data_IF_762164611115
#
_entry.id   IF_762164611115
#
_cell.length_a   1.000
_cell.length_b   1.000
_cell.length_c   1.000
_cell.angle_alpha   90.00
_cell.angle_beta   90.00
_cell.angle_gamma   90.00
#
_symmetry.space_group_name_H-M   'P 1'
#
loop_
_entity.id
_entity.type
_entity.pdbx_description
1 polymer ?
#
# COMPACT_ATOMS: atom_id res chain seq x y z
N UNK A 1 6.89 0.33 31.27
CA UNK A 1 6.66 1.13 29.91
C UNK A 1 5.67 -0.10 28.97
N UNK A 2 5.27 0.27 28.20
CA UNK A 2 4.52 -0.66 27.40
C UNK A 2 5.92 -0.82 26.07
N UNK A 3 6.11 -1.77 25.51
CA UNK A 3 7.07 -1.34 24.25
C UNK A 3 6.40 -0.57 22.95
N UNK A 4 7.57 0.16 22.54
CA UNK A 4 6.79 0.99 21.43
C UNK A 4 5.87 0.45 20.26
N UNK A 5 5.94 -0.55 20.07
CA UNK A 5 5.14 -1.65 19.86
C UNK A 5 4.00 -1.79 20.02
N UNK A 6 3.18 -1.39 21.02
CA UNK A 6 1.80 -1.18 21.20
C UNK A 6 0.46 -0.16 20.85
N UNK A 7 0.35 -0.76 19.54
CA UNK A 7 -1.03 -0.42 18.98
C UNK A 7 -1.42 1.40 19.66
N UNK A 8 -2.29 0.79 20.58
CA UNK A 8 -2.99 1.59 21.39
C UNK A 8 -2.24 2.97 21.93
N UNK A 9 -0.80 2.70 22.15
CA UNK A 9 0.02 4.22 22.03
C UNK A 9 0.74 4.94 21.06
N UNK A 10 0.78 3.85 19.69
CA UNK A 10 1.12 4.40 18.54
C UNK A 10 -0.50 5.20 18.29
N UNK A 11 -1.53 5.12 17.95
CA UNK A 11 -2.96 5.69 18.15
C UNK A 11 -3.11 6.77 19.04
N UNK A 12 -2.52 7.13 20.02
CA UNK A 12 -2.62 8.17 20.96
C UNK A 12 -1.73 9.08 20.46
N UNK A 13 -0.42 8.30 20.02
CA UNK A 13 0.67 9.46 19.90
C UNK A 13 0.05 10.26 18.79
N UNK A 14 -0.30 9.60 17.34
CA UNK A 14 -0.77 10.02 16.04
C UNK A 14 -1.74 11.02 15.93
N UNK A 15 -2.99 10.76 16.77
CA UNK A 15 -4.16 10.64 16.75
C UNK A 15 -3.89 12.45 17.84
N UNK A 16 -2.98 12.30 18.55
CA UNK A 16 -2.66 13.41 19.62
C UNK A 16 -2.54 15.09 18.36
N UNK A 17 -1.68 14.50 17.48
CA UNK A 17 -1.25 15.41 16.04
C UNK A 17 -2.64 16.34 15.70
N UNK A 18 -3.53 15.79 15.89
CA UNK A 18 -4.74 16.00 15.14
C UNK A 18 -5.98 16.49 16.23
N UNK A 19 -5.30 16.76 17.33
CA UNK A 19 -6.49 17.18 17.99
C UNK A 19 -7.29 16.24 18.67
N UNK A 20 -6.94 14.60 18.44
CA UNK A 20 -8.46 13.64 18.80
C UNK A 20 -7.71 13.04 19.75
N UNK A 21 -8.43 12.51 20.13
CA UNK A 21 -8.47 10.99 21.61
C UNK A 21 -8.78 10.14 21.55
N UNK A 22 -8.14 8.60 21.38
CA UNK A 22 -8.48 7.34 21.42
C UNK A 22 -9.36 7.07 22.23
N UNK A 23 -10.43 6.36 21.65
CA UNK A 23 -11.47 5.80 22.33
C UNK A 23 -11.49 4.40 22.50
N UNK A 24 -11.26 3.80 21.26
CA UNK A 24 -10.49 2.61 21.06
C UNK A 24 -9.68 1.97 20.13
N UNK A 25 -8.94 0.95 20.69
CA UNK A 25 -8.43 0.41 19.37
C UNK A 25 -8.39 -1.62 19.34
N UNK A 26 -8.59 -1.96 18.64
CA UNK A 26 -9.13 -3.18 18.11
C UNK A 26 -8.58 -3.87 17.11
N UNK A 27 -7.74 -5.01 17.39
CA UNK A 27 -6.45 -5.29 16.18
C UNK A 27 -7.63 -6.41 15.32
N UNK A 28 -7.81 -6.13 13.98
CA UNK A 28 -8.46 -6.06 13.27
C UNK A 28 -7.33 -8.17 12.61
N UNK A 29 -6.10 -7.62 12.20
CA UNK A 29 -5.43 -8.86 11.87
C UNK A 29 -3.55 -8.55 11.78
N UNK A 30 -3.13 -9.55 11.95
CA UNK A 30 -1.92 -9.47 11.91
C UNK A 30 -1.29 -9.22 10.51
N UNK A 31 -0.23 -8.59 10.89
CA UNK A 31 0.74 -8.59 9.12
C UNK A 31 1.71 -9.63 8.75
N UNK A 32 1.58 -9.89 7.66
CA UNK A 32 2.55 -10.95 7.35
C UNK A 32 3.81 -11.57 8.46
N UNK A 33 4.09 -12.59 8.40
CA UNK A 33 5.33 -12.76 9.60
C UNK A 33 5.60 -12.53 10.39
N UNK A 34 4.40 -11.66 11.22
CA UNK A 34 4.48 -10.88 12.16
C UNK A 34 5.06 -9.55 12.34
N UNK A 35 4.99 -9.07 10.95
CA UNK A 35 5.25 -7.82 11.02
C UNK A 35 4.72 -6.26 11.68
N UNK A 36 3.57 -6.96 12.21
CA UNK A 36 2.79 -5.43 13.03
C UNK A 36 0.94 -6.16 13.06
N UNK A 37 0.61 -4.75 12.60
CA UNK A 37 -1.06 -5.30 13.33
C UNK A 37 -1.59 -4.24 12.59
N UNK A 38 -3.07 -4.49 11.92
CA UNK A 38 -4.30 -3.47 11.44
C UNK A 38 -5.01 -3.59 12.65
N UNK A 39 -5.56 -2.35 13.36
CA UNK A 39 -6.28 -2.43 14.25
C UNK A 39 -7.66 -1.40 13.36
N UNK A 40 -8.71 -1.21 13.94
CA UNK A 40 -9.56 -0.60 14.21
C UNK A 40 -9.65 0.34 14.96
N UNK A 41 -10.18 1.69 15.09
CA UNK A 41 -9.94 3.17 15.82
C UNK A 41 -11.02 3.65 15.78
N UNK A 42 -11.69 3.88 17.06
CA UNK A 42 -12.72 4.85 17.73
C UNK A 42 -11.84 5.91 18.18
N UNK A 43 -11.88 7.12 17.34
CA UNK A 43 -11.41 8.69 18.19
C UNK A 43 -12.38 9.87 18.32
N UNK A 44 -12.32 10.32 19.56
CA UNK A 44 -13.28 11.81 19.44
C UNK A 44 -12.37 13.02 19.06
N UNK A 45 -12.98 13.82 18.19
CA UNK A 45 -12.37 14.73 17.88
C UNK A 45 -12.57 16.12 19.40
N UNK A 46 -11.67 16.28 19.59
CA UNK A 46 -12.07 17.46 21.21
C UNK A 46 -12.16 18.79 20.84
N UNK A 47 -11.86 19.61 19.52
CA UNK A 47 -11.69 20.41 19.26
C UNK A 47 -13.32 20.59 17.93
N UNK A 48 -13.70 21.63 17.70
CA UNK A 48 -14.68 22.03 16.45
C UNK A 48 -13.78 22.43 15.07
N UNK A 49 -12.89 22.26 15.15
CA UNK A 49 -11.57 22.43 13.88
C UNK A 49 -11.31 21.09 13.75
N UNK A 50 -10.89 20.35 14.55
CA UNK A 50 -10.76 18.45 14.20
C UNK A 50 -12.27 18.00 13.76
N UNK A 51 -13.21 18.06 14.35
CA UNK A 51 -14.08 17.42 14.09
C UNK A 51 -14.33 18.14 12.55
N UNK A 52 -13.99 19.37 12.10
CA UNK A 52 -14.33 20.05 10.68
C UNK A 52 -13.73 19.16 9.61
N UNK A 53 -12.50 19.21 9.99
CA UNK A 53 -11.19 18.66 9.34
C UNK A 53 -11.92 16.80 9.08
N UNK A 54 -12.09 16.05 10.28
CA UNK A 54 -12.65 15.07 9.88
C UNK A 54 -13.53 14.98 8.93
N UNK A 55 -14.81 15.35 9.32
CA UNK A 55 -16.02 15.19 8.40
C UNK A 55 -15.82 15.53 7.10
N UNK A 56 -14.85 16.31 6.71
CA UNK A 56 -14.18 16.71 5.17
C UNK A 56 -13.68 15.08 4.89
N UNK A 57 -12.66 14.71 5.63
CA UNK A 57 -11.76 13.51 5.25
C UNK A 57 -12.80 12.24 5.38
N UNK A 58 -13.35 12.22 6.75
CA UNK A 58 -14.51 10.85 6.11
C UNK A 58 -15.29 11.29 5.08
N UNK A 59 -15.92 12.31 4.54
CA UNK A 59 -16.84 12.49 4.23
C UNK A 59 -18.52 12.14 4.82
N UNK A 60 -18.32 12.70 6.26
CA UNK A 60 -19.89 12.79 7.13
C UNK A 60 -20.49 13.54 7.25
N UNK A 61 -21.44 13.65 7.88
CA UNK A 61 -22.13 14.94 8.04
C UNK A 61 -21.50 15.63 8.88
N UNK A 62 -21.59 17.02 9.48
CA UNK A 62 -21.24 17.81 10.03
C UNK A 62 -21.54 17.83 11.25
N UNK A 63 -20.52 16.86 11.94
CA UNK A 63 -20.48 16.86 13.79
C UNK A 63 -19.56 17.66 13.88
N UNK A 64 -19.73 18.38 15.38
CA UNK A 64 -18.56 19.10 16.35
C UNK A 64 -17.64 18.61 17.52
N UNK A 65 -17.02 19.65 18.14
CA UNK A 65 -16.15 18.45 19.60
C UNK A 65 -17.33 17.39 20.03
N UNK A 66 -16.12 15.90 20.43
CA UNK A 66 -17.05 15.02 20.88
C UNK A 66 -18.02 13.86 19.79
N UNK A 67 -17.47 14.30 18.50
CA UNK A 67 -17.99 13.40 17.87
C UNK A 67 -17.12 12.46 17.45
N UNK A 68 -17.45 11.42 17.20
CA UNK A 68 -16.79 10.05 16.92
C UNK A 68 -16.49 9.54 15.85
N UNK A 69 -15.27 9.47 15.25
CA UNK A 69 -14.68 8.65 13.91
C UNK A 69 -14.18 6.99 14.44
N UNK A 70 -14.82 6.43 12.70
CA UNK A 70 -14.21 5.46 12.77
C UNK A 70 -12.89 5.53 11.66
N UNK A 71 -11.59 4.67 12.36
CA UNK A 71 -10.43 4.97 11.46
C UNK A 71 -9.94 3.42 11.50
N UNK A 72 -9.18 3.49 10.52
CA UNK A 72 -7.71 2.34 10.67
C UNK A 72 -6.39 2.97 10.57
N UNK A 73 -5.77 1.69 11.53
CA UNK A 73 -4.36 1.95 12.08
C UNK A 73 -3.94 1.02 11.44
N UNK A 74 -3.08 0.96 10.20
CA UNK A 74 -1.66 -0.09 10.12
C UNK A 74 -0.39 0.11 10.43
N UNK A 75 -0.13 -0.41 11.42
CA UNK A 75 1.60 -0.42 12.50
C UNK A 75 2.14 -1.55 11.67
N UNK A 76 3.50 -0.96 11.59
CA UNK A 76 4.13 -1.94 11.30
C UNK A 76 5.20 -2.04 12.22
N UNK A 77 5.59 -2.64 12.66
CA UNK A 77 6.98 -3.24 13.95
C UNK A 77 7.53 -4.49 13.44
N UNK A 78 8.64 -4.08 12.35
CA UNK A 78 9.30 -5.75 12.06
C UNK A 78 9.91 -6.60 13.73
N UNK A 79 10.07 -7.73 13.31
CA UNK A 79 10.25 -8.60 14.10
C UNK A 79 12.69 -8.08 14.19
N UNK A 80 12.99 -8.20 15.57
CA UNK A 80 14.15 -7.68 15.86
C UNK A 80 15.10 -6.25 15.59
N UNK A 81 14.22 -5.33 15.46
CA UNK A 81 14.86 -4.23 14.87
C UNK A 81 15.95 -3.83 16.23
N UNK A 82 16.36 -4.60 16.80
CA UNK A 82 18.08 -4.37 17.54
C UNK A 82 19.15 -5.54 16.79
N UNK A 83 18.78 -6.40 16.50
CA UNK A 83 20.06 -7.01 15.06
C UNK A 83 20.22 -6.69 13.90
N UNK A 84 21.47 -6.99 13.55
CA UNK A 84 21.92 -6.77 12.03
C UNK A 84 20.70 -7.01 10.81
N UNK A 85 20.61 -5.86 10.35
CA UNK A 85 19.87 -6.09 9.39
C UNK A 85 19.81 -7.05 8.41
N UNK A 86 19.07 -8.00 8.24
CA UNK A 86 18.88 -9.51 7.21
C UNK A 86 18.73 -8.57 6.00
N UNK A 87 19.89 -9.25 5.43
CA UNK A 87 20.16 -9.24 4.03
C UNK A 87 19.45 -10.27 3.40
N UNK A 88 18.73 -10.75 3.91
CA UNK A 88 17.28 -11.55 3.11
C UNK A 88 16.59 -10.75 2.37
N UNK A 89 16.56 -10.75 0.86
CA UNK A 89 15.54 -10.03 0.26
C UNK A 89 14.01 -10.29 0.39
N UNK A 90 13.58 -11.02 0.78
CA UNK A 90 12.35 -10.95 2.00
C UNK A 90 12.00 -10.43 2.73
N UNK A 91 12.94 -9.91 3.40
CA UNK A 91 12.63 -8.74 4.72
C UNK A 91 12.66 -7.16 3.73
N UNK A 92 13.92 -7.14 3.07
CA UNK A 92 13.85 -5.54 2.15
C UNK A 92 12.72 -5.96 1.25
N UNK A 93 12.29 -6.42 0.79
CA UNK A 93 10.56 -6.89 -0.34
C UNK A 93 9.59 -6.44 0.67
N UNK A 94 9.20 -6.63 2.46
CA UNK A 94 8.55 -6.32 3.30
C UNK A 94 8.66 -4.84 3.33
N UNK A 95 9.60 -4.20 3.71
CA UNK A 95 9.78 -2.84 4.25
C UNK A 95 9.49 -2.10 3.20
N UNK A 96 10.34 -2.16 1.92
CA UNK A 96 10.37 -1.21 0.81
C UNK A 96 8.91 -1.28 0.53
N UNK A 97 8.00 -2.24 0.30
CA UNK A 97 6.19 -2.82 0.32
C UNK A 97 5.69 -1.79 1.13
N UNK A 98 6.04 -1.78 2.05
CA UNK A 98 4.83 -1.00 3.09
C UNK A 98 5.49 0.73 3.45
N UNK A 99 6.88 0.98 2.66
CA UNK A 99 7.80 2.76 2.51
C UNK A 99 6.88 3.00 1.07
N UNK A 100 6.69 2.25 0.28
CA UNK A 100 6.03 3.00 -0.88
C UNK A 100 4.58 2.99 -1.03
N UNK A 101 3.60 1.85 0.45
CA UNK A 101 2.53 2.10 0.63
C UNK A 101 2.29 3.24 1.11
N UNK A 102 3.11 3.60 1.72
CA UNK A 102 3.02 5.00 2.75
C UNK A 102 2.65 6.49 2.07
N UNK A 103 3.93 5.90 1.25
CA UNK A 103 3.73 7.43 -0.08
C UNK A 103 2.92 7.27 -0.94
N UNK A 104 2.32 5.99 -1.37
CA UNK A 104 0.81 6.30 -1.76
C UNK A 104 0.02 6.78 -1.25
N UNK A 105 -0.23 6.42 0.09
CA UNK A 105 -1.26 7.39 0.81
C UNK A 105 -1.04 8.82 1.08
N UNK A 106 0.15 9.17 1.28
CA UNK A 106 0.27 10.61 1.57
C UNK A 106 0.41 11.30 0.56
N UNK A 107 1.06 10.53 -0.76
CA UNK A 107 0.99 11.95 -1.82
C UNK A 107 0.38 11.49 -2.95
N UNK A 108 -0.05 10.41 -3.28
CA UNK A 108 -0.66 10.26 -4.35
C UNK A 108 -2.14 9.91 -4.15
N UNK A 109 -2.85 8.87 -2.94
CA UNK A 109 -4.44 9.23 -2.87
C UNK A 109 -4.98 10.57 -2.39
N UNK A 110 -4.06 11.44 -2.10
CA UNK A 110 -5.10 12.62 -1.85
C UNK A 110 -5.00 13.93 -3.61
N UNK A 111 -4.13 13.06 -4.27
CA UNK A 111 -4.68 14.08 -5.82
C UNK A 111 -5.93 12.63 -7.19
N UNK A 112 -6.17 12.07 -6.65
CA UNK A 112 -6.40 10.80 -7.44
C UNK A 112 -7.65 11.48 -7.21
N UNK A 113 -8.90 12.50 -6.77
CA UNK A 113 -9.72 12.90 -6.56
C UNK A 113 -11.16 12.03 -6.09
N UNK A 114 -11.99 12.89 -6.23
CA UNK A 114 -13.01 11.71 -5.62
C UNK A 114 -13.88 10.36 -5.98
N UNK A 115 -13.36 11.19 -7.94
CA UNK A 115 -13.95 9.48 -8.79
C UNK A 115 -13.16 8.20 -8.25
N UNK A 116 -12.23 8.44 -7.49
CA UNK A 116 -11.52 7.23 -7.44
C UNK A 116 -11.23 7.00 -5.74
N UNK A 117 -12.37 5.83 -5.68
CA UNK A 117 -12.93 5.77 -3.94
C UNK A 117 -11.55 4.89 -3.49
N UNK A 118 -10.74 5.49 -2.25
CA UNK A 118 -9.69 5.04 -1.60
C UNK A 118 -9.51 5.41 -0.43
N UNK A 119 -8.73 4.51 0.96
CA UNK A 119 -8.75 5.28 1.88
C UNK A 119 -7.79 6.42 1.93
N UNK A 120 -8.56 7.71 3.04
CA UNK A 120 -7.61 8.74 2.70
C UNK A 120 -6.86 8.89 3.79
N UNK A 121 -5.53 9.40 3.86
CA UNK A 121 -4.63 9.14 5.41
C UNK A 121 -5.05 10.56 6.01
N UNK A 122 -4.76 10.31 7.63
CA UNK A 122 -4.66 11.13 8.74
C UNK A 122 -3.56 11.64 9.00
N UNK A 123 -2.96 10.67 9.27
CA UNK A 123 -1.84 10.55 9.65
C UNK A 123 -0.56 9.77 9.22
N UNK A 124 0.79 9.89 8.76
CA UNK A 124 1.62 8.63 8.90
C UNK A 124 2.91 9.21 9.59
N UNK A 125 3.97 7.64 10.24
CA UNK A 125 5.34 8.33 10.57
C UNK A 125 5.76 8.75 9.61
N UNK A 126 5.76 8.59 8.18
CA UNK A 126 6.54 9.52 7.34
C UNK A 126 6.89 11.16 7.10
N UNK A 127 6.01 11.85 7.83
CA UNK A 127 5.66 12.99 7.91
C UNK A 127 5.51 13.17 9.78
N UNK A 128 6.48 12.86 10.69
CA UNK A 128 6.22 12.67 11.80
C UNK A 128 7.49 13.93 12.58
N UNK A 129 8.28 14.23 11.44
CA UNK A 129 9.48 15.23 12.35
C UNK A 129 8.73 16.54 12.52
N UNK A 130 9.13 16.53 14.03
CA UNK A 130 8.98 17.71 14.54
C UNK A 130 7.53 17.90 15.51
N UNK A 131 6.83 16.48 15.14
CA UNK A 131 5.43 15.98 16.13
C UNK A 131 5.65 15.73 17.21
N UNK A 132 5.09 16.08 18.48
CA UNK A 132 5.18 15.60 19.98
C UNK A 132 4.96 13.95 19.86
N UNK A 133 6.28 13.94 21.12
CA UNK A 133 6.09 12.49 21.16
C UNK A 133 6.94 11.61 19.59
N UNK A 134 6.74 11.86 18.33
CA UNK A 134 7.43 11.35 17.48
C UNK A 134 8.81 10.38 17.21
N UNK A 135 9.62 11.07 18.45
CA UNK A 135 10.88 9.98 19.52
C UNK A 135 10.48 8.96 19.59
N UNK A 136 9.34 8.33 20.13
CA UNK A 136 8.90 6.69 20.81
C UNK A 136 8.44 6.43 19.30
N UNK A 137 8.25 6.91 18.54
CA UNK A 137 7.81 6.23 17.23
C UNK A 137 8.75 5.69 16.46
N UNK A 138 10.09 6.16 16.63
CA UNK A 138 11.36 5.98 16.05
C UNK A 138 11.54 4.19 15.41
N UNK A 139 11.87 3.79 14.41
CA UNK A 139 11.92 2.19 13.75
C UNK A 139 11.03 1.81 13.99
N UNK A 140 9.32 2.48 13.76
CA UNK A 140 8.13 1.82 13.47
C UNK A 140 7.51 2.51 12.56
N UNK A 141 6.70 2.01 11.39
CA UNK A 141 6.04 2.52 10.50
C UNK A 141 4.38 2.50 10.79
N UNK A 142 3.90 3.81 10.80
CA UNK A 142 2.41 3.86 10.61
C UNK A 142 1.36 4.42 10.11
N UNK A 143 0.06 4.45 9.84
CA UNK A 143 -0.15 5.07 8.77
C UNK A 143 -2.12 4.76 9.51
N UNK A 144 -2.48 6.28 9.80
CA UNK A 144 -3.85 6.33 10.38
C UNK A 144 -4.91 6.43 8.92
N UNK A 145 -5.91 5.63 8.67
CA UNK A 145 -6.84 6.15 7.66
C UNK A 145 -8.02 6.08 7.79
N UNK A 146 -8.98 6.68 6.80
CA UNK A 146 -10.58 6.59 7.08
C UNK A 146 -10.73 4.91 6.87
N UNK A 147 -11.59 4.90 7.82
CA UNK A 147 -12.16 3.24 7.20
C UNK A 147 -13.42 3.19 6.75
N UNK A 148 -12.72 2.99 5.06
CA UNK A 148 -14.26 2.35 4.19
C UNK A 148 -15.03 2.04 4.54
N UNK A 149 -15.53 1.30 5.45
CA UNK A 149 -16.59 0.60 5.66
C UNK A 149 -17.79 1.64 5.81
N UNK A 150 -17.61 2.44 6.16
CA UNK A 150 -18.83 3.40 6.91
C UNK A 150 -19.05 4.09 5.34
N UNK A 151 -18.46 3.84 4.12
CA UNK A 151 -19.53 4.28 2.72
C UNK A 151 -19.71 2.75 1.91
N UNK A 152 -18.70 1.97 2.26
CA UNK A 152 -18.89 1.17 1.40
C UNK A 152 -19.02 -0.27 2.45
N UNK A 153 -20.24 -0.37 2.70
CA UNK A 153 -19.82 -1.95 4.29
C UNK A 153 -19.87 -2.91 3.85
N UNK A 154 -19.75 -3.77 2.49
CA UNK A 154 -20.04 -4.61 1.76
C UNK A 154 -18.38 -5.33 1.47
N UNK A 155 -17.66 -5.98 2.36
CA UNK A 155 -16.93 -6.79 2.06
C UNK A 155 -16.88 -7.52 0.81
N UNK A 156 -15.30 -7.32 -0.23
CA UNK A 156 -15.50 -8.52 -1.16
C UNK A 156 -15.65 -9.91 -0.32
N UNK A 157 -15.65 -10.19 0.62
CA UNK A 157 -15.49 -11.56 1.48
C UNK A 157 -14.52 -12.35 0.94
N UNK A 158 -14.63 -13.45 2.38
CA UNK A 158 -13.09 -14.67 1.32
C UNK A 158 -14.40 -15.92 0.59
N UNK A 159 -15.13 -15.14 -0.11
CA UNK A 159 -15.86 -16.12 -0.59
C UNK A 159 -16.50 -15.36 -2.56
N UNK A 160 -16.25 -15.89 -3.24
CA UNK A 160 -17.04 -16.05 -4.66
C UNK A 160 -16.77 -14.89 -5.77
N UNK A 161 -16.94 -15.56 -6.94
CA UNK A 161 -16.76 -14.32 -7.94
C UNK A 161 -18.00 -13.28 -7.69
N UNK A 162 -17.12 -11.91 -7.68
CA UNK A 162 -17.60 -10.51 -7.96
C UNK A 162 -19.39 -10.44 -8.96
N UNK A 163 -20.29 -9.74 -8.68
CA UNK A 163 -21.72 -10.39 -9.61
C UNK A 163 -20.88 -9.22 -10.81
N UNK A 164 -21.91 -9.12 -11.91
CA UNK A 164 -21.68 -8.42 -13.05
C UNK A 164 -21.60 -6.97 -12.73
N UNK A 165 -22.17 -6.44 -11.67
CA UNK A 165 -22.54 -5.17 -11.51
C UNK A 165 -21.53 -4.86 -10.55
N UNK A 166 -21.09 -5.56 -9.55
CA UNK A 166 -19.58 -5.31 -8.84
C UNK A 166 -18.30 -5.46 -10.16
N UNK A 167 -18.42 -6.06 -10.73
CA UNK A 167 -17.85 -6.28 -12.23
C UNK A 167 -17.10 -4.85 -13.05
N UNK A 168 -18.38 -4.25 -13.22
CA UNK A 168 -18.65 -3.19 -13.90
C UNK A 168 -18.24 -1.98 -12.69
N UNK A 169 -18.64 -1.77 -11.99
CA UNK A 169 -18.20 -1.30 -10.87
C UNK A 169 -16.44 -1.27 -10.58
N UNK A 170 -15.96 -2.24 -10.53
CA UNK A 170 -14.28 -2.33 -10.60
C UNK A 170 -13.69 -1.69 -11.49
N UNK A 171 -14.10 -2.45 -12.57
CA UNK A 171 -13.52 -1.88 -14.18
C UNK A 171 -13.29 -0.45 -14.01
N UNK A 172 -14.93 -0.26 -14.08
CA UNK A 172 -14.98 1.63 -13.60
C UNK A 172 -13.86 2.57 -12.88
N UNK A 173 -13.72 1.94 -11.35
CA UNK A 173 -13.23 2.43 -10.82
C UNK A 173 -11.53 2.05 -11.26
N UNK A 174 -10.64 0.92 -11.70
CA UNK A 174 -9.36 0.84 -12.23
C UNK A 174 -9.19 1.70 -13.36
N UNK A 175 -10.40 1.83 -14.27
CA UNK A 175 -10.16 3.15 -15.72
C UNK A 175 -9.71 4.34 -15.40
N UNK A 176 -10.88 4.81 -14.09
CA UNK A 176 -10.51 6.14 -13.14
C UNK A 176 -9.20 6.10 -12.71
N UNK A 177 -8.81 5.07 -11.79
CA UNK A 177 -7.60 4.83 -11.26
C UNK A 177 -6.15 5.44 -12.28
N UNK A 178 -6.48 4.50 -13.22
CA UNK A 178 -5.27 4.75 -14.26
C UNK A 178 -5.36 6.10 -15.11
N UNK A 179 -6.45 6.35 -15.17
CA UNK A 179 -6.54 8.23 -16.03
C UNK A 179 -6.10 9.07 -15.59
N UNK A 180 -6.61 8.79 -14.03
CA UNK A 180 -5.93 10.09 -13.04
C UNK A 180 -4.89 9.68 -12.28
N UNK A 181 -3.86 8.95 -12.25
CA UNK A 181 -2.78 8.43 -12.25
C UNK A 181 -1.62 8.49 -13.19
N UNK A 182 -2.46 8.40 -14.56
CA UNK A 182 -1.49 8.85 -15.56
C UNK A 182 -1.50 10.47 -15.78
N UNK A 183 -2.19 11.04 -15.38
CA UNK A 183 -2.02 12.76 -14.89
C UNK A 183 -1.16 12.98 -13.94
N UNK A 184 -0.35 12.24 -13.30
CA UNK A 184 0.14 12.62 -11.91
C UNK A 184 1.97 11.94 -12.62
N UNK A 185 1.71 11.72 -13.31
CA UNK A 185 3.08 10.90 -13.81
C UNK A 185 3.98 12.11 -14.46
N UNK A 186 5.16 12.20 -13.50
CA UNK A 186 6.14 13.88 -14.62
C UNK A 186 6.07 13.87 -16.03
N UNK A 187 6.48 15.16 -16.24
CA UNK A 187 6.75 15.23 -17.66
C UNK A 187 7.52 14.52 -18.10
N UNK A 188 8.95 15.35 -17.21
CA UNK A 188 10.35 13.67 -17.62
C UNK A 188 10.28 13.13 -16.36
N UNK A 189 10.11 11.58 -17.46
CA UNK A 189 10.12 10.24 -16.36
C UNK A 189 11.40 10.54 -15.79
N UNK A 190 11.64 10.71 -15.13
CA UNK A 190 12.75 10.57 -13.78
C UNK A 190 12.63 9.01 -13.24
N UNK A 191 12.18 7.73 -14.20
CA UNK A 191 12.31 6.33 -13.65
C UNK A 191 13.80 6.29 -12.76
N UNK A 192 14.70 7.19 -12.74
CA UNK A 192 15.44 6.84 -11.92
C UNK A 192 15.26 7.05 -10.16
N UNK A 193 13.83 8.04 -9.92
CA UNK A 193 13.53 8.34 -8.65
C UNK A 193 12.28 7.27 -7.74
N UNK A 194 11.55 5.99 -9.08
CA UNK A 194 11.21 5.14 -8.12
C UNK A 194 11.98 4.07 -7.87
N UNK A 195 11.48 3.38 -6.68
CA UNK A 195 11.93 2.08 -6.01
C UNK A 195 12.47 1.00 -6.99
N UNK A 196 13.63 0.33 -6.98
CA UNK A 196 13.78 -0.49 -7.53
C UNK A 196 13.89 -2.04 -6.94
N UNK A 197 13.70 -2.59 -8.02
CA UNK A 197 14.14 -4.42 -6.93
C UNK A 197 14.35 -4.29 -6.15
N UNK A 198 14.00 -5.34 -4.67
CA UNK A 198 14.68 -5.09 -3.08
C UNK A 198 15.87 -4.96 -3.39
N UNK A 199 16.89 -6.59 -3.97
CA UNK A 199 18.19 -6.18 -3.93
C UNK A 199 19.21 -5.25 -3.97
N UNK A 200 17.90 -4.71 -5.73
CA UNK A 200 19.10 -3.82 -5.97
C UNK A 200 19.18 -2.43 -5.49
N UNK A 201 17.83 -2.05 -4.90
CA UNK A 201 17.41 -1.04 -4.42
C UNK A 201 18.04 -1.38 -2.58
N UNK A 202 18.80 -2.27 -1.93
CA UNK A 202 18.98 -2.35 -0.81
C UNK A 202 20.39 -2.00 -1.22
N UNK A 203 21.40 -2.13 -2.41
CA UNK A 203 22.90 -2.26 -2.58
C UNK A 203 22.42 -0.31 -2.93
N UNK A 204 21.61 0.44 -3.73
CA UNK A 204 21.81 1.63 -3.35
C UNK A 204 21.58 2.16 -2.43
N UNK A 205 20.99 2.27 -1.47
CA UNK A 205 20.56 3.00 -0.31
C UNK A 205 22.09 2.70 0.44
N UNK A 206 22.74 1.64 0.13
CA UNK A 206 23.84 1.20 1.02
C UNK A 206 25.19 2.48 0.26
N UNK A 207 25.06 2.16 -1.14
CA UNK A 207 26.35 2.98 -1.93
C UNK A 207 26.17 4.41 -1.95
N UNK A 208 25.07 4.81 -1.84
CA UNK A 208 24.77 6.11 -2.82
C UNK A 208 24.07 7.07 -0.96
N UNK A 209 23.94 6.16 0.21
CA UNK A 209 22.96 7.05 1.21
C UNK A 209 21.68 7.60 0.88
N UNK A 210 21.29 7.31 -0.48
CA UNK A 210 19.72 7.62 -0.89
C UNK A 210 19.19 6.59 -1.75
N UNK A 211 18.23 6.19 -1.65
CA UNK A 211 17.10 5.30 -2.78
C UNK A 211 16.21 5.69 -3.50
N UNK A 212 15.61 5.16 -4.12
CA UNK A 212 14.65 5.91 -4.50
C UNK A 212 13.42 6.10 -3.54
N UNK A 213 12.72 7.27 -3.89
CA UNK A 213 12.24 8.06 -3.05
C UNK A 213 10.75 7.98 -3.87
N UNK A 214 9.73 6.97 -3.42
CA UNK A 214 8.48 6.66 -4.16
C UNK A 214 7.43 6.02 -4.00
N UNK A 215 7.00 5.50 -5.47
CA UNK A 215 6.27 4.17 -5.91
C UNK A 215 7.41 3.27 -6.44
N UNK A 216 7.09 1.68 -6.48
CA UNK A 216 7.51 1.04 -7.26
C UNK A 216 7.93 1.41 -8.88
N UNK A 217 8.91 0.95 -9.03
CA UNK A 217 9.12 1.37 -10.88
C UNK A 217 8.75 0.27 -11.50
N UNK A 218 8.30 -1.18 -10.63
CA UNK A 218 7.61 -1.87 -11.75
C UNK A 218 6.16 -2.59 -10.61
N UNK A 219 5.27 -2.39 -10.72
CA UNK A 219 4.26 -1.93 -10.51
C UNK A 219 3.93 -3.16 -9.13
N UNK A 220 5.00 -2.84 -8.06
CA UNK A 220 4.89 -4.07 -7.23
C UNK A 220 6.16 -4.34 -6.86
N UNK A 221 6.28 -5.63 -6.84
CA UNK A 221 7.18 -6.51 -6.35
C UNK A 221 7.15 -8.48 -7.10
N UNK A 222 6.13 -8.56 -7.89
CA UNK A 222 5.65 -9.54 -8.14
C UNK A 222 5.80 -9.21 -9.67
N UNK A 223 7.45 -9.47 -10.40
CA UNK A 223 7.70 -9.49 -11.47
C UNK A 223 9.10 -10.61 -11.36
N UNK A 224 9.77 -10.94 -12.73
CA UNK A 224 10.34 -11.83 -12.46
C UNK A 224 11.88 -11.39 -12.11
N UNK A 225 12.04 -10.33 -11.91
CA UNK A 225 13.70 -9.82 -11.29
C UNK A 225 13.71 -10.05 -10.00
N UNK A 226 12.76 -10.12 -8.92
CA UNK A 226 12.34 -10.39 -8.07
C UNK A 226 12.30 -12.19 -7.52
N UNK A 227 12.03 -12.82 -8.51
CA UNK A 227 11.70 -14.32 -8.21
C UNK A 227 12.91 -15.33 -9.17
N UNK A 228 14.30 -15.06 -9.48
CA UNK A 228 15.08 -15.67 -9.74
C UNK A 228 15.28 -16.81 -9.47
N UNK A 229 14.96 -17.40 -8.48
CA UNK A 229 15.42 -18.18 -7.35
C UNK A 229 14.00 -19.38 -7.94
N UNK A 230 13.17 -18.86 -7.49
CA UNK A 230 11.36 -19.45 -7.77
C UNK A 230 11.43 -20.07 -9.60
N UNK A 231 12.04 -18.77 -10.70
CA UNK A 231 12.18 -19.21 -12.37
C UNK A 231 13.03 -20.09 -12.21
N UNK A 232 14.44 -20.34 -11.63
CA UNK A 232 15.53 -21.05 -11.92
C UNK A 232 15.17 -22.64 -11.52
N UNK A 233 14.26 -22.97 -10.08
CA UNK A 233 13.83 -23.66 -9.88
C UNK A 233 12.63 -24.40 -10.83
N UNK A 234 11.74 -23.81 -11.61
CA UNK A 234 10.84 -24.23 -12.19
C UNK A 234 11.73 -24.32 -13.57
N UNK A 235 12.20 -23.83 -14.44
CA UNK A 235 13.27 -24.22 -15.44
C UNK A 235 13.88 -25.42 -15.13
N UNK A 236 14.18 -26.10 -14.46
CA UNK A 236 14.88 -27.70 -13.70
C UNK A 236 13.77 -28.17 -13.63
N UNK A 237 12.50 -28.12 -13.65
CA UNK A 237 11.30 -28.75 -13.34
C UNK A 237 10.84 -29.54 -14.76
N UNK A 238 11.52 -30.29 -15.03
CA UNK A 238 11.30 -30.85 -16.60
C UNK A 238 9.99 -31.28 -16.72
N UNK A 239 9.31 -31.68 -15.43
CA UNK A 239 7.80 -32.10 -15.60
C UNK A 239 6.77 -31.44 -15.61
N UNK A 240 6.93 -30.22 -15.34
CA UNK A 240 5.96 -29.14 -14.85
C UNK A 240 5.74 -28.34 -17.02
N UNK A 241 4.59 -28.60 -17.13
CA UNK A 241 3.93 -28.16 -18.40
C UNK A 241 4.54 -26.37 -18.73
N UNK A 242 4.47 -25.76 -17.09
CA UNK A 242 5.13 -24.13 -16.95
C UNK A 242 6.47 -23.93 -17.65
N UNK A 243 7.51 -25.58 -17.17
CA UNK A 243 8.71 -25.17 -17.52
C UNK A 243 9.32 -24.90 -18.97
N UNK A 244 8.77 -25.68 -19.66
CA UNK A 244 8.54 -25.82 -21.41
C UNK A 244 8.19 -24.65 -21.85
N UNK A 245 6.75 -23.88 -21.56
CA UNK A 245 6.22 -22.78 -22.07
C UNK A 245 6.63 -21.46 -21.26
N UNK A 246 7.03 -21.17 -20.28
CA UNK A 246 7.46 -20.15 -19.77
C UNK A 246 9.42 -19.57 -19.61
N UNK A 247 9.96 -21.12 -19.59
CA UNK A 247 11.57 -21.01 -19.98
C UNK A 247 12.43 -21.23 -20.02
N UNK A 248 11.90 -22.08 -21.55
CA UNK A 248 12.80 -22.45 -22.65
C UNK A 248 12.54 -21.20 -23.67
N UNK A 249 14.29 -21.01 -24.61
CA UNK A 249 14.49 -20.44 -25.44
C UNK A 249 13.27 -20.44 -26.91
N UNK A 250 12.41 -19.44 -27.11
CA UNK A 250 12.15 -19.09 -28.15
C UNK A 250 13.03 -19.38 -29.77
N UNK A 251 12.52 -19.97 -30.43
CA UNK A 251 13.53 -20.22 -32.22
C UNK A 251 14.14 -18.76 -32.02
N UNK A 252 15.08 -18.65 -32.33
CA UNK A 252 15.72 -17.39 -32.84
C UNK A 252 15.80 -16.33 -31.95
N UNK A 253 15.53 -16.84 -30.57
CA UNK A 253 15.92 -15.65 -29.32
C UNK A 253 16.43 -16.55 -28.29
N UNK A 254 17.51 -15.75 -27.61
CA UNK A 254 18.49 -15.95 -26.32
C UNK A 254 17.46 -16.49 -25.23
N UNK A 255 16.40 -15.74 -24.95
CA UNK A 255 15.27 -15.40 -24.25
C UNK A 255 14.60 -16.24 -24.19
N UNK A 256 13.83 -17.06 -22.94
CA UNK A 256 12.97 -17.49 -22.87
C UNK A 256 11.61 -16.10 -23.06
N UNK A 257 10.27 -17.13 -22.74
CA UNK A 257 9.08 -16.29 -22.99
C UNK A 257 8.94 -15.49 -21.52
N UNK A 258 8.88 -16.13 -20.67
CA UNK A 258 9.44 -15.20 -19.24
C UNK A 258 10.29 -14.16 -19.13
N UNK A 259 11.37 -14.27 -19.85
CA UNK A 259 12.01 -13.00 -19.74
C UNK A 259 11.66 -12.08 -21.35
N UNK A 260 11.05 -12.35 -22.12
CA UNK A 260 10.51 -11.51 -22.82
C UNK A 260 9.48 -10.78 -22.33
N UNK A 261 8.67 -11.46 -21.90
CA UNK A 261 7.69 -10.53 -21.49
C UNK A 261 7.99 -9.93 -20.04
N UNK A 262 8.69 -10.19 -18.70
CA UNK A 262 9.58 -9.31 -18.47
C UNK A 262 10.51 -7.85 -18.73
N UNK A 263 10.90 -7.58 -19.53
CA UNK A 263 11.40 -7.11 -20.63
C UNK A 263 10.19 -5.76 -21.62
N UNK A 264 9.52 -6.65 -21.77
CA UNK A 264 8.26 -5.80 -22.25
C UNK A 264 7.46 -4.88 -21.33
N UNK A 265 7.03 -5.94 -20.31
CA UNK A 265 6.56 -5.23 -18.90
C UNK A 265 7.15 -4.27 -18.42
N UNK A 266 8.73 -4.04 -18.34
CA UNK A 266 9.74 -3.19 -17.50
C UNK A 266 9.51 -1.67 -17.92
N UNK A 267 9.10 -0.88 -16.93
CA UNK A 267 8.57 0.36 -17.29
C UNK A 267 10.31 1.18 -17.70
N UNK A 268 9.75 1.58 -19.40
CA UNK A 268 10.85 2.68 -20.21
C UNK A 268 10.68 4.06 -21.03
N UNK A 269 9.53 4.21 -19.74
CA UNK A 269 8.62 5.55 -20.26
C UNK A 269 7.98 5.80 -21.55
N UNK A 270 7.01 4.68 -21.81
CA UNK A 270 6.25 4.71 -23.14
C UNK A 270 5.13 5.88 -22.36
N UNK A 271 4.31 6.03 -23.22
CA UNK A 271 3.18 7.00 -23.14
C UNK A 271 2.10 5.94 -22.26
N UNK A 272 1.54 5.49 -22.56
CA UNK A 272 0.83 3.94 -21.84
C UNK A 272 0.86 4.13 -20.37
N UNK A 273 2.21 4.06 -20.17
CA UNK A 273 2.76 3.68 -18.43
C UNK A 273 1.50 4.45 -17.62
N UNK A 274 1.31 3.73 -16.51
CA UNK A 274 0.30 4.43 -15.47
C UNK A 274 0.59 4.00 -14.04
N UNK A 275 0.49 4.06 -12.89
CA UNK A 275 0.01 3.37 -12.02
C UNK A 275 -0.81 2.46 -11.72
N UNK A 276 0.00 1.47 -10.81
CA UNK A 276 -1.13 0.10 -10.92
C UNK A 276 -1.25 -0.36 -9.65
N UNK A 277 -2.55 -0.66 -8.92
CA UNK A 277 -2.68 -1.40 -7.94
C UNK A 277 -1.86 -2.28 -7.38
N UNK A 278 -1.33 -2.82 -7.94
CA UNK A 278 -0.43 -4.08 -7.72
C UNK A 278 -0.94 -5.11 -7.61
N UNK A 279 -1.76 -5.20 -6.39
CA UNK A 279 -2.74 -6.71 -6.44
C UNK A 279 -4.07 -6.72 -6.31
N UNK A 280 -4.82 -6.06 -7.62
CA UNK A 280 -5.71 -6.06 -7.60
C UNK A 280 -6.96 -7.70 -7.70
N UNK A 281 -7.61 -8.16 -6.45
CA UNK A 281 -8.06 -9.12 -6.61
C UNK A 281 -9.85 -8.60 -5.50
N UNK A 282 -10.65 -9.50 -5.36
CA UNK A 282 -12.19 -9.19 -4.98
C UNK A 282 -11.98 -9.00 -3.47
N UNK A 283 -11.19 -9.54 -2.63
CA UNK A 283 -10.67 -9.58 -1.26
C UNK A 283 -10.08 -8.38 -0.80
N UNK A 284 -10.09 -7.36 -2.34
CA UNK A 284 -8.97 -6.19 -1.43
C UNK A 284 -10.01 -4.47 -2.39
N UNK A 285 -11.33 -5.38 -2.26
CA UNK A 285 -12.57 -3.67 -2.12
C UNK A 285 -13.43 -4.25 -1.27
N UNK A 286 -13.72 -2.92 -0.84
CA UNK A 286 -15.46 -3.19 -0.21
C UNK A 286 -16.31 -2.38 -1.51
N UNK A 287 -17.38 -2.66 -1.20
CA UNK A 287 -19.02 -2.54 -2.32
C UNK A 287 -20.18 -1.57 -1.41
N UNK A 288 -20.97 -0.82 -1.91
CA UNK A 288 -21.75 -0.20 -1.37
C UNK A 288 -23.09 -1.60 -1.69
N UNK A 289 -24.05 -1.15 -1.02
CA UNK A 289 -25.38 -2.36 -0.59
C UNK A 289 -25.63 -2.35 -2.15
N UNK A 290 -25.58 -1.75 -2.78
CA UNK A 290 -26.14 -1.97 -4.62
C UNK A 290 -24.96 -2.86 -5.04
N UNK A 291 -23.86 -2.71 -4.61
CA UNK A 291 -22.32 -3.10 -5.34
C UNK A 291 -21.90 -2.17 -6.86
N UNK A 292 -23.17 -1.15 -7.01
CA UNK A 292 -22.57 -0.30 -8.14
C UNK A 292 -21.48 0.52 -8.09
N UNK A 293 -20.94 1.13 -6.65
CA UNK A 293 -19.67 1.88 -6.40
C UNK A 293 -18.75 0.46 -5.55
N UNK A 294 -17.67 0.87 -5.44
CA UNK A 294 -16.58 -0.14 -5.48
C UNK A 294 -15.44 1.12 -4.47
N UNK A 295 -14.37 0.17 -3.21
CA UNK A 295 -13.30 1.83 -3.02
C UNK A 295 -12.15 -0.12 -2.76
N UNK A 296 -11.18 0.65 -3.40
CA UNK A 296 -10.16 -0.36 -3.44
C UNK A 296 -9.12 -0.03 -2.48
N UNK A 297 -8.29 -1.19 -1.83
CA UNK A 297 -7.76 -1.03 -0.60
C UNK A 297 -6.58 -2.14 -0.63
N UNK A 298 -5.40 -2.46 0.12
CA UNK A 298 -3.77 -2.58 0.24
C UNK A 298 -3.11 -2.48 -1.46
N UNK A 299 -2.59 -1.39 -1.45
CA UNK A 299 -1.85 -0.69 -2.40
C UNK A 299 -0.44 -1.27 -2.62
N UNK A 300 -0.39 -1.84 -3.90
CA UNK A 300 0.84 -2.27 -3.87
C UNK A 300 1.66 -1.66 -4.69
N UNK A 301 1.63 -0.18 -5.05
CA UNK A 301 2.09 0.89 -6.13
C UNK A 301 3.34 1.18 -6.69
#
# INVERSE_FOLDING_TARGET
MAPASDPSRVARIMLSWHSLELVSCTPLQTLWAGYGHICALTARALTDEAAEHLNQLCGVAHGGAGTHYSLILKLISPPGAGSSPPTDEGHLRKMLSYEVEQTFYDCVAPRLGDEVAVARCLASTRDMAGQPCAAELRGLMATVMVDLRGRFPVAGEKRSALNGTQVCAALDWLAAFHRRSWALLPERRDLDAYVRPPLEEGRRQRSAGGGGKGLWLNGGYTYLATRRKEYAALARDGGSEWSAALCCGVDGSSRSVAEMVALFLTPCGRPVESYIHGDVKAENLFTTESGDEVAFFDFHV
#
